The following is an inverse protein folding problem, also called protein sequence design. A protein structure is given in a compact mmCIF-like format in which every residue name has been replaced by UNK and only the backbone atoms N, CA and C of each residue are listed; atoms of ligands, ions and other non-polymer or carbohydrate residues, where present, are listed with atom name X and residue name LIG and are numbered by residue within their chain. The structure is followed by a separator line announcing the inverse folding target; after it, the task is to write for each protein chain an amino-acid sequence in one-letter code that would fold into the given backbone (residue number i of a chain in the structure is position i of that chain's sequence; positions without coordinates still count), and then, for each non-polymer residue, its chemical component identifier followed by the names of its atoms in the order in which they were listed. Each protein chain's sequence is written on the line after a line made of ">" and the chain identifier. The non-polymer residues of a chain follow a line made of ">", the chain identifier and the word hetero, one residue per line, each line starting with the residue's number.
data_IF_625736723158
#
_entry.id   IF_625736723158
#
_cell.length_a   1.000
_cell.length_b   1.000
_cell.length_c   1.000
_cell.angle_alpha   90.00
_cell.angle_beta   90.00
_cell.angle_gamma   90.00
#
_symmetry.space_group_name_H-M   'P 1'
#
loop_
_entity.id
_entity.type
_entity.pdbx_description
1 polymer ?
#
# COMPACT_ATOMS: atom_id res chain seq x y z
N UNK A 1 24.66 -25.29 0.24
CA UNK A 1 23.54 -25.04 -0.65
C UNK A 1 22.89 -26.28 -1.59
N UNK A 2 21.98 -26.36 -1.63
CA UNK A 2 21.97 -27.23 -3.26
C UNK A 2 20.88 -26.32 -3.93
N UNK A 3 21.17 -25.65 -5.48
CA UNK A 3 20.11 -24.74 -6.21
C UNK A 3 19.77 -25.77 -7.48
N UNK A 4 18.86 -25.39 -8.08
CA UNK A 4 17.48 -25.92 -8.13
C UNK A 4 17.95 -26.87 -9.91
N UNK A 5 19.36 -26.63 -10.17
CA UNK A 5 20.02 -26.79 -11.19
C UNK A 5 21.15 -28.24 -10.78
N UNK A 6 21.21 -28.22 -9.54
CA UNK A 6 21.44 -29.60 -9.28
C UNK A 6 23.01 -28.94 -8.39
N UNK A 7 23.56 -27.77 -8.55
CA UNK A 7 25.15 -27.31 -8.37
C UNK A 7 24.77 -27.45 -6.45
N UNK A 8 26.15 -27.48 -6.14
CA UNK A 8 26.00 -27.83 -4.67
C UNK A 8 26.82 -26.67 -4.36
N UNK A 9 26.86 -25.14 -3.55
CA UNK A 9 27.43 -24.09 -3.34
C UNK A 9 27.75 -24.23 -1.85
N UNK A 10 29.67 -24.16 -0.95
CA UNK A 10 29.47 -24.43 -0.31
C UNK A 10 29.91 -22.88 0.42
N UNK A 11 29.54 -22.28 1.31
CA UNK A 11 29.70 -21.19 2.07
C UNK A 11 30.02 -21.23 3.49
N UNK A 12 30.73 -19.99 4.13
CA UNK A 12 30.54 -19.91 5.82
C UNK A 12 29.42 -19.08 6.09
N UNK A 13 28.44 -18.65 5.21
CA UNK A 13 27.20 -17.88 5.46
C UNK A 13 26.14 -17.75 4.29
N UNK A 14 24.97 -17.87 4.88
CA UNK A 14 24.27 -17.77 3.76
C UNK A 14 23.11 -17.06 4.24
N UNK A 15 23.53 -15.76 3.09
CA UNK A 15 22.18 -14.88 3.53
C UNK A 15 20.91 -14.68 2.72
N UNK A 16 19.75 -15.04 3.46
CA UNK A 16 18.70 -15.16 2.26
C UNK A 16 17.79 -13.43 2.27
N UNK A 17 17.99 -12.99 1.18
CA UNK A 17 17.62 -12.03 0.85
C UNK A 17 16.47 -11.54 -0.08
N UNK A 18 15.17 -12.53 -0.26
CA UNK A 18 14.16 -13.13 -1.15
C UNK A 18 13.21 -13.03 -0.98
N UNK A 19 13.02 -11.22 -0.06
CA UNK A 19 11.24 -10.43 0.28
C UNK A 19 10.75 -11.20 0.92
N UNK A 20 9.67 -10.60 1.58
CA UNK A 20 8.41 -11.09 2.21
C UNK A 20 7.30 -11.15 1.36
N UNK A 21 7.29 -10.65 0.16
CA UNK A 21 6.11 -10.71 -0.86
C UNK A 21 6.57 -11.58 -2.32
N UNK A 22 7.23 -12.44 -1.77
CA UNK A 22 7.54 -13.59 -3.37
C UNK A 22 6.92 -14.59 -3.39
N UNK A 23 5.92 -15.27 -2.69
CA UNK A 23 5.34 -15.66 -2.67
C UNK A 23 3.60 -15.41 -2.50
N UNK A 24 2.38 -15.44 -3.08
CA UNK A 24 1.31 -14.93 -2.52
C UNK A 24 0.93 -16.37 -1.92
N UNK A 25 -0.09 -15.53 -0.83
CA UNK A 25 -0.61 -16.44 0.10
C UNK A 25 -2.55 -16.31 -0.12
N UNK A 26 -3.21 -17.31 -0.56
CA UNK A 26 -4.43 -17.34 -0.55
C UNK A 26 -5.05 -17.73 0.51
N UNK A 27 -5.92 -16.93 0.75
CA UNK A 27 -6.84 -17.51 2.64
C UNK A 27 -7.96 -18.58 2.59
N UNK A 28 -7.28 -19.32 3.44
CA UNK A 28 -8.52 -20.65 3.13
C UNK A 28 -9.78 -20.27 3.86
N UNK A 29 -10.20 -20.03 3.01
CA UNK A 29 -11.90 -19.53 3.59
C UNK A 29 -12.60 -20.89 3.24
N UNK A 30 -13.22 -21.34 4.00
CA UNK A 30 -14.64 -22.59 3.78
C UNK A 30 -15.46 -22.32 2.99
N UNK A 31 -15.70 -23.44 2.04
CA UNK A 31 -16.66 -22.89 0.86
C UNK A 31 -15.81 -22.47 -0.51
N UNK A 32 -14.85 -22.24 -0.58
CA UNK A 32 -14.25 -20.88 -1.48
C UNK A 32 -13.85 -22.04 -2.87
N UNK A 33 -13.74 -23.15 -2.41
CA UNK A 33 -14.12 -24.57 -3.47
C UNK A 33 -15.29 -24.97 -4.33
N UNK A 34 -16.26 -24.00 -3.53
CA UNK A 34 -17.71 -24.07 -4.26
C UNK A 34 -18.07 -23.01 -5.24
N UNK A 35 -16.89 -21.70 -5.13
CA UNK A 35 -16.99 -20.85 -5.93
C UNK A 35 -16.84 -21.10 -7.19
N UNK A 36 -17.62 -20.81 -8.13
CA UNK A 36 -17.27 -21.43 -9.80
C UNK A 36 -17.24 -20.30 -10.76
N UNK A 37 -16.75 -19.16 -10.14
CA UNK A 37 -16.60 -17.49 -11.17
C UNK A 37 -14.68 -17.55 -10.72
N UNK A 38 -14.68 -16.49 -11.80
CA UNK A 38 -13.12 -16.64 -11.43
C UNK A 38 -12.43 -15.97 -10.32
N UNK A 39 -11.18 -16.76 -9.64
CA UNK A 39 -10.94 -16.27 -8.90
C UNK A 39 -8.87 -16.21 -8.80
N UNK A 40 -8.09 -15.41 -8.42
CA UNK A 40 -7.18 -14.68 -8.77
C UNK A 40 -6.39 -13.90 -7.48
N UNK A 41 -5.25 -14.15 -7.33
CA UNK A 41 -4.42 -13.03 -6.13
C UNK A 41 -3.90 -12.03 -7.11
N UNK A 42 -3.85 -10.88 -6.48
CA UNK A 42 -3.79 -9.46 -7.09
C UNK A 42 -2.33 -9.76 -7.58
N UNK A 43 -1.49 -10.34 -7.02
CA UNK A 43 0.26 -10.42 -7.49
C UNK A 43 0.07 -11.54 -9.00
N UNK A 44 -0.86 -12.01 -9.30
CA UNK A 44 -1.06 -12.78 -10.63
C UNK A 44 -2.11 -12.59 -11.22
N UNK A 45 -2.41 -11.18 -11.75
CA UNK A 45 -3.34 -11.12 -12.16
C UNK A 45 -3.76 -11.07 -13.09
N UNK A 46 -5.20 -11.77 -13.29
CA UNK A 46 -5.73 -12.48 -14.75
C UNK A 46 -6.37 -11.55 -15.69
N UNK A 47 -5.68 -10.78 -16.82
CA UNK A 47 -6.22 -10.14 -17.55
C UNK A 47 -6.96 -10.78 -18.37
N UNK A 48 -7.28 -11.54 -18.57
CA UNK A 48 -8.18 -12.41 -19.81
C UNK A 48 -9.72 -12.37 -19.03
N UNK A 49 -10.20 -11.93 -17.52
CA UNK A 49 -10.84 -12.09 -16.78
C UNK A 49 -11.49 -10.36 -17.00
N UNK A 50 -12.66 -10.76 -17.81
CA UNK A 50 -13.72 -8.79 -18.08
C UNK A 50 -14.06 -9.05 -16.62
N UNK A 51 -13.91 -7.78 -16.28
CA UNK A 51 -14.96 -7.16 -15.11
C UNK A 51 -16.13 -6.16 -15.52
N UNK A 52 -16.17 -6.39 -16.09
CA UNK A 52 -17.16 -4.89 -16.26
C UNK A 52 -18.40 -6.04 -16.67
N UNK A 53 -19.32 -4.94 -15.64
CA UNK A 53 -20.91 -5.30 -15.87
C UNK A 53 -20.90 -6.85 -14.45
N UNK A 54 -19.63 -6.78 -14.26
CA UNK A 54 -19.50 -7.74 -12.93
C UNK A 54 -19.76 -8.10 -11.26
N UNK A 55 -20.29 -8.87 -10.48
CA UNK A 55 -20.35 -8.44 -9.28
C UNK A 55 -18.61 -9.04 -8.72
N UNK A 56 -18.22 -8.12 -8.39
CA UNK A 56 -17.08 -8.21 -7.63
C UNK A 56 -16.79 -8.57 -6.71
N UNK A 57 -16.11 -9.18 -5.35
CA UNK A 57 -15.26 -9.33 -4.00
C UNK A 57 -14.42 -9.21 -4.17
N UNK A 58 -13.61 -8.67 -3.12
CA UNK A 58 -12.29 -8.12 -3.14
C UNK A 58 -11.79 -8.64 -1.38
N UNK A 59 -10.97 -9.38 -0.89
CA UNK A 59 -10.76 -10.13 -0.02
C UNK A 59 -8.93 -9.19 0.64
N UNK A 60 -9.45 -8.37 1.63
CA UNK A 60 -8.36 -7.39 1.95
C UNK A 60 -8.23 -5.87 1.51
N UNK A 61 -7.54 -4.83 2.21
CA UNK A 61 -7.31 -3.57 2.16
C UNK A 61 -6.07 -3.52 2.25
N UNK A 62 -5.07 -3.78 1.59
CA UNK A 62 -3.36 -3.99 1.72
C UNK A 62 -3.02 -2.86 0.49
N UNK A 63 -1.69 -2.61 0.58
CA UNK A 63 -1.57 -1.99 -0.66
C UNK A 63 -1.62 -2.43 -1.78
N UNK A 64 -1.92 -2.97 -2.35
CA UNK A 64 -2.54 -3.68 -3.60
C UNK A 64 -3.85 -3.18 -3.73
N UNK A 65 -4.75 -3.48 -2.96
CA UNK A 65 -6.25 -3.16 -3.11
C UNK A 65 -6.22 -1.69 -3.20
N UNK A 66 -6.29 -1.19 -2.67
CA UNK A 66 -5.64 0.62 -2.36
C UNK A 66 -5.35 1.17 -4.10
N UNK A 67 -4.77 0.31 -4.49
CA UNK A 67 -4.37 0.79 -6.19
C UNK A 67 -5.68 0.10 -7.04
N UNK A 68 -5.97 -1.05 -6.87
CA UNK A 68 -6.95 -1.13 -8.20
C UNK A 68 -8.45 -1.20 -7.96
N UNK A 69 -8.65 -1.42 -6.37
CA UNK A 69 -9.78 -1.48 -5.98
C UNK A 69 -10.52 -0.12 -6.52
N UNK A 70 -10.12 1.24 -6.38
CA UNK A 70 -10.84 2.34 -7.17
C UNK A 70 -10.76 2.57 -8.68
N UNK A 71 -9.82 1.53 -9.18
CA UNK A 71 -10.00 1.50 -10.83
C UNK A 71 -11.15 0.87 -11.58
N UNK A 72 -11.18 -0.35 -10.60
CA UNK A 72 -12.31 -1.16 -11.12
C UNK A 72 -13.61 -0.73 -10.66
N UNK A 73 -13.42 0.33 -9.54
CA UNK A 73 -14.95 0.54 -8.82
C UNK A 73 -15.80 0.89 -10.05
N UNK A 74 -15.56 1.76 -11.01
CA UNK A 74 -16.54 2.31 -11.90
C UNK A 74 -16.95 1.62 -13.05
N UNK A 75 -16.11 0.59 -12.91
CA UNK A 75 -16.59 -0.63 -14.14
C UNK A 75 -17.68 -1.77 -13.92
N UNK A 76 -17.37 -2.01 -12.31
CA UNK A 76 -18.21 -3.09 -12.15
C UNK A 76 -19.45 -3.25 -11.96
N UNK A 77 -19.87 -4.08 -11.97
CA UNK A 77 -22.02 -3.67 -11.05
C UNK A 77 -21.95 -3.34 -10.33
N UNK A 78 -21.29 -4.20 -9.50
CA UNK A 78 -21.49 -4.34 -7.77
C UNK A 78 -19.28 -4.43 -7.36
N UNK A 79 -19.27 -3.58 -6.41
CA UNK A 79 -18.00 -4.18 -5.49
C UNK A 79 -18.16 -4.74 -4.09
N UNK A 80 -17.79 -5.49 -3.81
CA UNK A 80 -17.47 -5.96 -2.14
C UNK A 80 -16.40 -6.21 -1.54
N UNK A 81 -15.96 -5.22 -0.70
CA UNK A 81 -14.95 -5.09 0.07
C UNK A 81 -14.83 -5.70 1.08
N UNK A 82 -14.04 -6.87 1.38
CA UNK A 82 -13.70 -7.16 2.62
C UNK A 82 -12.76 -7.12 3.62
N UNK A 83 -12.87 -6.39 4.72
CA UNK A 83 -12.15 -5.97 5.17
C UNK A 83 -11.97 -6.54 6.86
N UNK A 84 -10.66 -6.97 7.32
CA UNK A 84 -10.42 -7.61 8.57
C UNK A 84 -10.26 -6.26 9.43
N UNK A 85 -9.28 -5.23 9.40
CA UNK A 85 -9.19 -4.39 10.07
C UNK A 85 -8.87 -2.93 9.02
N UNK A 86 -9.32 -2.24 9.62
CA UNK A 86 -8.84 -0.73 8.86
C UNK A 86 -7.30 -0.34 8.69
N UNK A 87 -7.07 -0.24 7.82
CA UNK A 87 -5.25 0.25 7.47
C UNK A 87 -5.41 1.78 7.62
N UNK A 88 -4.26 2.56 8.39
CA UNK A 88 -4.29 3.83 8.23
C UNK A 88 -3.42 3.93 6.87
N UNK A 89 -4.72 4.92 6.56
CA UNK A 89 -4.56 5.43 4.33
C UNK A 89 -4.15 6.75 5.13
N UNK A 90 -3.14 7.58 4.45
CA UNK A 90 -2.70 8.99 4.33
C UNK A 90 -2.49 9.25 2.58
N UNK A 91 -2.95 11.01 2.86
CA UNK A 91 -2.73 11.42 1.39
C UNK A 91 -1.32 11.03 0.78
N UNK A 92 -0.99 10.83 -0.29
CA UNK A 92 0.27 10.92 -1.27
C UNK A 92 0.72 11.85 -1.40
N UNK A 93 1.93 12.89 -0.77
CA UNK A 93 2.06 14.28 -1.34
C UNK A 93 2.82 13.83 -2.51
N UNK A 94 1.92 14.14 -3.65
CA UNK A 94 2.73 13.89 -4.81
C UNK A 94 2.10 14.84 -5.78
N UNK A 95 3.15 15.60 -6.79
CA UNK A 95 2.89 16.55 -7.55
C UNK A 95 3.87 16.46 -8.73
N UNK A 96 3.10 16.41 -9.81
CA UNK A 96 4.04 16.70 -11.22
C UNK A 96 4.90 18.50 -11.09
N UNK A 97 6.06 17.78 -11.17
CA UNK A 97 7.38 19.14 -11.44
C UNK A 97 6.41 20.08 -12.85
N UNK A 98 6.48 21.37 -12.41
CA UNK A 98 6.31 22.40 -13.64
C UNK A 98 7.84 21.90 -14.23
N UNK A 99 6.96 22.31 -15.64
CA UNK A 99 8.32 22.55 -16.94
C UNK A 99 9.86 22.86 -16.46
N UNK A 100 9.66 24.57 -15.49
CA UNK A 100 10.46 25.46 -15.25
C UNK A 100 11.26 24.38 -14.04
N UNK A 101 10.50 23.71 -13.63
CA UNK A 101 11.50 23.13 -12.08
C UNK A 101 12.13 21.91 -13.09
N UNK A 102 11.42 21.16 -14.27
CA UNK A 102 12.34 20.30 -15.04
C UNK A 102 13.39 21.19 -15.21
N UNK A 103 13.54 21.72 -16.04
CA UNK A 103 14.32 23.25 -16.98
C UNK A 103 15.51 23.13 -15.27
N UNK A 104 15.05 23.84 -15.06
CA UNK A 104 16.49 24.45 -13.87
C UNK A 104 16.79 22.88 -13.19
N UNK A 105 16.51 22.18 -12.75
CA UNK A 105 17.32 20.76 -12.55
C UNK A 105 17.97 19.91 -13.37
N UNK A 106 17.46 19.90 -14.63
CA UNK A 106 18.54 19.40 -15.39
C UNK A 106 19.69 20.64 -16.63
N UNK A 107 19.46 22.23 -15.71
CA UNK A 107 20.47 22.43 -16.45
C UNK A 107 21.66 22.80 -14.98
N UNK A 108 21.11 22.30 -13.90
CA UNK A 108 21.51 22.52 -12.34
C UNK A 108 21.41 21.29 -11.27
N UNK A 109 22.31 20.26 -11.70
CA UNK A 109 22.11 18.98 -11.53
C UNK A 109 21.88 19.10 -9.62
N UNK A 110 22.86 19.71 -9.07
CA UNK A 110 22.90 19.96 -7.63
C UNK A 110 21.59 20.38 -6.94
N UNK A 111 20.68 20.76 -7.37
CA UNK A 111 19.38 21.66 -7.12
C UNK A 111 18.74 20.13 -7.50
N UNK A 112 18.90 19.17 -7.74
CA UNK A 112 18.11 17.78 -7.76
C UNK A 112 18.76 16.95 -6.53
N UNK A 113 19.75 17.50 -6.46
CA UNK A 113 21.12 16.56 -5.40
C UNK A 113 20.15 17.17 -3.87
N UNK A 114 19.98 18.21 -3.85
CA UNK A 114 19.25 19.35 -2.65
C UNK A 114 17.64 19.33 -2.27
N UNK A 115 17.09 19.11 -3.52
CA UNK A 115 15.76 18.45 -3.50
C UNK A 115 15.42 17.02 -2.90
N UNK A 116 16.46 16.11 -3.22
CA UNK A 116 16.73 14.92 -2.78
C UNK A 116 16.62 14.29 -1.40
N UNK A 117 17.84 15.50 -0.69
CA UNK A 117 18.60 15.33 0.79
C UNK A 117 17.52 15.99 1.41
N UNK A 118 16.69 16.97 0.93
CA UNK A 118 15.75 17.47 1.78
C UNK A 118 14.56 16.83 2.03
N UNK A 119 14.13 15.87 0.79
CA UNK A 119 13.09 14.88 1.17
C UNK A 119 13.81 14.09 1.77
N UNK A 120 15.04 13.51 1.91
CA UNK A 120 15.57 12.16 2.61
C UNK A 120 15.23 12.75 4.01
N UNK A 121 15.73 13.98 4.48
CA UNK A 121 16.19 14.82 5.87
C UNK A 121 14.42 14.20 6.38
N UNK A 122 13.47 14.73 5.47
CA UNK A 122 12.35 15.41 5.84
C UNK A 122 11.62 13.64 6.34
N UNK A 123 11.70 12.34 5.32
CA UNK A 123 11.27 10.92 6.01
C UNK A 123 12.60 10.37 7.18
N UNK A 124 13.15 10.91 7.25
CA UNK A 124 14.14 10.65 8.68
C UNK A 124 13.85 11.45 9.77
N UNK A 125 12.98 12.57 9.67
CA UNK A 125 12.63 13.28 11.09
C UNK A 125 11.43 12.21 11.48
N UNK A 126 10.77 10.74 10.43
CA UNK A 126 9.78 10.81 10.83
C UNK A 126 10.20 9.91 12.06
N UNK A 127 11.76 9.43 11.56
CA UNK A 127 12.49 8.02 12.51
C UNK A 127 12.53 8.20 14.03
N UNK A 128 12.77 9.34 14.14
CA UNK A 128 12.29 10.18 15.43
C UNK A 128 10.78 10.30 16.20
N UNK A 129 10.06 10.21 15.23
CA UNK A 129 8.81 9.69 16.07
C UNK A 129 8.68 8.67 16.21
N UNK A 130 8.73 7.68 15.55
CA UNK A 130 8.63 5.87 16.14
C UNK A 130 9.55 5.76 17.38
N UNK A 131 11.01 6.06 16.86
CA UNK A 131 12.08 5.49 17.85
C UNK A 131 11.84 5.99 19.00
N UNK A 132 11.82 7.75 18.79
CA UNK A 132 12.23 8.37 20.00
C UNK A 132 11.13 9.33 20.87
N UNK A 133 10.41 9.89 19.99
CA UNK A 133 9.25 10.42 20.40
C UNK A 133 7.68 10.04 20.29
N UNK A 134 7.39 9.60 21.03
CA UNK A 134 5.99 8.93 20.45
C UNK A 134 4.80 9.78 20.71
N UNK A 135 5.00 10.94 21.25
CA UNK A 135 3.80 12.26 21.51
C UNK A 135 3.86 12.78 19.79
N UNK A 136 4.76 12.51 19.29
CA UNK A 136 4.99 13.28 17.92
C UNK A 136 3.52 12.22 16.61
N UNK A 137 3.59 11.05 16.90
CA UNK A 137 2.61 9.75 16.52
C UNK A 137 1.21 10.64 16.76
N UNK A 138 0.77 11.43 17.55
CA UNK A 138 -0.33 12.23 18.04
C UNK A 138 -0.75 13.06 16.82
N UNK A 139 0.45 13.77 16.26
CA UNK A 139 0.18 14.43 15.18
C UNK A 139 -0.17 14.11 13.83
N UNK A 140 0.41 12.89 13.89
CA UNK A 140 -0.01 12.06 13.06
C UNK A 140 -0.94 11.30 12.55
N UNK A 141 -1.47 10.85 13.48
CA UNK A 141 -2.93 10.44 13.89
C UNK A 141 -4.08 11.55 13.36
N UNK A 142 -3.64 12.93 14.11
CA UNK A 142 -4.55 13.87 13.96
C UNK A 142 -5.12 14.21 12.48
N UNK A 143 -3.52 14.31 11.52
CA UNK A 143 -3.63 14.64 10.64
C UNK A 143 -4.07 13.48 9.57
N UNK A 144 -4.18 11.83 9.80
CA UNK A 144 -5.34 10.94 9.05
C UNK A 144 -7.10 11.02 9.72
N UNK A 145 -7.18 11.52 10.96
CA UNK A 145 -8.62 12.07 11.28
C UNK A 145 -8.95 13.07 10.44
N UNK A 146 -8.21 14.16 10.00
CA UNK A 146 -8.77 15.26 9.31
C UNK A 146 -8.92 14.76 7.73
N UNK A 147 -7.72 14.03 7.45
CA UNK A 147 -8.31 13.23 6.15
C UNK A 147 -9.88 12.52 6.00
N UNK A 148 -9.72 11.67 7.18
CA UNK A 148 -10.42 10.98 6.97
C UNK A 148 -11.96 12.02 7.01
N UNK A 149 -12.22 13.00 7.95
CA UNK A 149 -13.05 13.72 7.85
C UNK A 149 -13.54 14.19 6.74
N UNK A 150 -12.63 14.81 5.95
CA UNK A 150 -12.67 15.63 4.58
C UNK A 150 -13.14 14.81 3.24
N UNK A 151 -13.00 13.32 3.45
CA UNK A 151 -13.56 12.17 2.44
C UNK A 151 -14.90 11.54 2.75
N UNK A 152 -15.14 11.76 3.89
CA UNK A 152 -16.09 10.57 4.45
C UNK A 152 -16.93 11.22 5.47
N UNK A 153 -18.19 11.41 4.54
CA UNK A 153 -18.85 12.29 4.96
C UNK A 153 -20.00 11.64 6.35
N UNK A 154 -20.29 9.96 6.00
CA UNK A 154 -21.11 9.25 6.74
C UNK A 154 -20.40 8.94 8.04
N UNK A 155 -20.43 9.03 9.61
CA UNK A 155 -20.06 9.17 10.42
C UNK A 155 -20.07 7.77 10.65
N UNK A 156 -20.98 6.94 10.73
CA UNK A 156 -21.13 5.02 10.57
C UNK A 156 -19.79 4.66 9.71
N UNK A 157 -19.56 5.13 8.62
CA UNK A 157 -18.65 4.62 7.58
C UNK A 157 -17.70 4.58 8.41
N UNK A 158 -17.41 6.41 8.71
CA UNK A 158 -16.03 6.58 9.33
C UNK A 158 -15.70 5.70 10.24
N UNK A 159 -16.51 5.77 11.29
CA UNK A 159 -16.01 4.87 12.50
C UNK A 159 -15.98 3.46 12.33
N UNK A 160 -15.84 2.53 11.04
CA UNK A 160 -15.57 1.61 10.61
C UNK A 160 -14.12 1.71 9.87
N UNK A 161 -13.73 2.57 9.65
CA UNK A 161 -12.24 3.09 8.59
C UNK A 161 -11.07 3.58 9.70
N UNK A 162 -11.92 3.94 11.12
CA UNK A 162 -10.69 4.32 11.65
C UNK A 162 -10.00 2.56 12.61
N UNK A 163 -8.33 2.87 12.22
CA UNK A 163 -7.98 1.65 13.12
C UNK A 163 -8.04 1.58 14.27
N UNK A 164 -8.22 0.48 15.13
CA UNK A 164 -8.10 0.56 16.45
C UNK A 164 -6.77 -0.15 16.97
N UNK A 165 -5.96 0.44 16.41
CA UNK A 165 -4.40 0.13 16.79
C UNK A 165 -3.80 1.12 17.02
N UNK A 166 -2.66 1.22 17.86
CA UNK A 166 -2.16 2.37 17.17
C UNK A 166 -1.41 3.03 16.01
N UNK A 167 -1.33 3.96 15.27
CA UNK A 167 -0.17 4.02 14.35
C UNK A 167 1.16 3.57 14.64
N UNK A 168 1.74 2.66 13.43
CA UNK A 168 3.00 2.29 13.67
C UNK A 168 3.32 0.67 13.83
N UNK A 169 1.95 0.32 13.98
CA UNK A 169 1.77 -1.36 14.87
C UNK A 169 1.62 -1.81 12.76
N UNK A 170 1.28 -1.22 12.29
CA UNK A 170 0.79 -1.58 10.74
C UNK A 170 1.49 -0.88 10.09
N UNK A 171 1.70 -1.67 8.53
CA UNK A 171 1.91 -0.66 7.60
C UNK A 171 0.91 0.31 7.55
N UNK A 172 1.48 1.68 6.86
CA UNK A 172 0.65 2.63 6.91
C UNK A 172 1.01 2.77 5.51
N UNK A 173 -0.52 2.82 4.67
CA UNK A 173 -0.85 3.17 2.74
C UNK A 173 -0.59 4.22 2.61
N UNK A 174 -0.10 4.74 1.64
CA UNK A 174 -0.57 5.51 1.07
C UNK A 174 -1.10 6.00 -0.13
N UNK A 175 -2.11 6.74 -0.49
CA UNK A 175 -3.08 6.37 -1.50
C UNK A 175 -3.24 8.38 -1.59
N UNK A 176 -3.92 8.30 -3.11
CA UNK A 176 -4.23 9.40 -3.55
C UNK A 176 -5.84 9.76 -3.18
#
# INVERSE_FOLDING_TARGET
>A
MRCADGQTLRARALVCATGQLSRPLLPRLPGLERFQGPAFHSANWDAEVELAGKRVAVIGTGASAIQFVPRIAPQVQRLSLFQRSAPYVIAKPDRTYADWERRLKARWPWLQRLDRGLKYLHHESRMLAFATFPALMKVMRLSFHRHLHRQIADPQLRARLVPDYPLGCKRILISN
#
